data_IF_587983933486
#
_entry.id   IF_587983933486
#
_cell.length_a   1.000
_cell.length_b   1.000
_cell.length_c   1.000
_cell.angle_alpha   90.00
_cell.angle_beta   90.00
_cell.angle_gamma   90.00
#
_symmetry.space_group_name_H-M   'P 1'
#
loop_
_entity.id
_entity.type
_entity.pdbx_description
1 polymer ?
#
# COMPACT_ATOMS: atom_id res chain seq x y z
N UNK A 1 -6.08 -17.08 -14.52
CA UNK A 1 -5.16 -18.45 -14.17
C UNK A 1 -6.28 -18.97 -13.51
N UNK A 2 -6.17 -20.45 -14.13
CA UNK A 2 -7.07 -20.91 -14.10
C UNK A 2 -6.67 -21.92 -12.03
N UNK A 3 -7.74 -21.43 -11.43
CA UNK A 3 -7.50 -22.11 -9.95
C UNK A 3 -7.92 -23.51 -10.17
N UNK A 4 -6.99 -24.76 -10.10
CA UNK A 4 -7.49 -26.07 -9.97
C UNK A 4 -8.55 -26.35 -8.86
N UNK A 5 -9.50 -26.75 -9.86
CA UNK A 5 -10.71 -27.23 -9.06
C UNK A 5 -10.99 -28.44 -8.66
N UNK A 6 -11.31 -28.49 -7.30
CA UNK A 6 -11.87 -30.21 -6.93
C UNK A 6 -12.79 -30.31 -8.00
N UNK A 7 -12.56 -32.18 -8.55
CA UNK A 7 -13.82 -32.27 -9.86
C UNK A 7 -15.38 -32.41 -8.99
N UNK A 8 -16.11 -31.72 -9.60
CA UNK A 8 -17.74 -31.75 -9.33
C UNK A 8 -18.12 -30.51 -9.08
N UNK A 9 -17.23 -29.03 -9.05
CA UNK A 9 -17.33 -27.97 -8.82
C UNK A 9 -17.21 -27.40 -10.16
N UNK A 10 -19.00 -26.87 -10.92
CA UNK A 10 -18.80 -26.55 -11.98
C UNK A 10 -20.02 -25.14 -11.63
N UNK A 11 -19.05 -23.86 -12.50
CA UNK A 11 -19.92 -22.77 -12.33
C UNK A 11 -21.12 -22.81 -12.80
N UNK A 12 -22.62 -22.76 -12.61
CA UNK A 12 -24.05 -22.71 -13.70
C UNK A 12 -24.58 -21.51 -14.00
N UNK A 13 -23.84 -20.07 -13.12
CA UNK A 13 -24.38 -18.77 -13.71
C UNK A 13 -23.40 -17.93 -13.61
N UNK A 14 -23.10 -16.63 -14.13
CA UNK A 14 -22.16 -15.93 -14.48
C UNK A 14 -22.17 -15.26 -12.72
N UNK A 15 -22.81 -15.22 -11.74
CA UNK A 15 -22.83 -14.67 -10.31
C UNK A 15 -21.96 -15.85 -9.99
N UNK A 16 -22.35 -16.83 -9.92
CA UNK A 16 -21.29 -17.75 -9.03
C UNK A 16 -19.64 -17.45 -9.91
N UNK A 17 -19.37 -17.31 -10.26
CA UNK A 17 -18.23 -17.18 -11.22
C UNK A 17 -17.47 -16.06 -10.63
N UNK A 18 -18.32 -14.96 -10.68
CA UNK A 18 -18.08 -13.69 -10.08
C UNK A 18 -17.93 -13.64 -8.61
N UNK A 19 -18.88 -14.70 -8.32
CA UNK A 19 -18.52 -14.62 -6.16
C UNK A 19 -17.42 -14.78 -5.89
N UNK A 20 -16.86 -13.42 -4.52
CA UNK A 20 -16.20 -13.82 -3.95
C UNK A 20 -15.64 -14.68 -2.33
N UNK A 21 -16.81 -15.26 -2.35
CA UNK A 21 -16.58 -16.42 -1.49
C UNK A 21 -18.02 -17.48 -2.21
N UNK A 22 -16.96 -18.54 -3.11
CA UNK A 22 -17.84 -19.62 -3.62
C UNK A 22 -18.59 -20.49 -2.85
N UNK A 23 -18.32 -20.90 -1.39
CA UNK A 23 -18.97 -21.87 -0.96
C UNK A 23 -19.83 -20.50 0.78
N UNK A 24 -20.46 -21.13 1.23
CA UNK A 24 -21.13 -20.81 2.59
C UNK A 24 -20.18 -21.01 3.56
N UNK A 25 -19.18 -22.19 3.79
CA UNK A 25 -18.61 -21.98 4.65
C UNK A 25 -17.33 -21.13 4.05
N UNK A 26 -17.08 -20.52 3.67
CA UNK A 26 -16.09 -19.12 3.04
C UNK A 26 -16.39 -18.37 3.70
N UNK A 27 -17.97 -17.56 3.44
CA UNK A 27 -17.97 -16.96 4.49
C UNK A 27 -18.32 -17.14 5.83
N UNK A 28 -18.58 -18.36 6.41
CA UNK A 28 -18.05 -18.59 8.07
C UNK A 28 -16.77 -18.37 8.27
N UNK A 29 -15.78 -19.08 7.42
CA UNK A 29 -14.32 -18.66 7.58
C UNK A 29 -13.72 -17.45 7.98
N UNK A 30 -14.09 -16.43 6.76
CA UNK A 30 -14.28 -15.18 6.92
C UNK A 30 -14.57 -14.40 7.77
N UNK A 31 -15.89 -14.97 8.56
CA UNK A 31 -16.26 -14.04 9.53
C UNK A 31 -15.97 -14.51 10.94
N UNK A 32 -15.40 -15.37 11.18
CA UNK A 32 -14.54 -16.14 11.86
C UNK A 32 -13.33 -15.17 11.90
N UNK A 33 -11.97 -15.45 10.96
CA UNK A 33 -11.10 -14.84 10.78
C UNK A 33 -11.36 -13.46 11.03
N UNK A 34 -12.41 -12.46 10.90
CA UNK A 34 -12.50 -11.02 11.09
C UNK A 34 -13.14 -10.35 12.38
N UNK A 35 -13.84 -11.48 13.07
CA UNK A 35 -14.05 -11.48 14.48
C UNK A 35 -12.82 -11.75 15.47
N UNK A 36 -11.83 -12.94 15.03
CA UNK A 36 -10.83 -12.91 15.62
C UNK A 36 -9.83 -11.94 15.52
N UNK A 37 -9.47 -11.43 14.78
CA UNK A 37 -8.38 -10.28 14.38
C UNK A 37 -9.14 -8.93 15.07
N UNK A 38 -10.32 -8.80 15.15
CA UNK A 38 -11.17 -7.69 15.61
C UNK A 38 -10.98 -8.13 17.29
N UNK A 39 -10.72 -8.59 17.85
CA UNK A 39 -10.87 -9.55 19.27
C UNK A 39 -9.88 -9.07 19.86
N UNK A 40 -8.50 -9.20 19.00
CA UNK A 40 -7.05 -9.97 19.22
C UNK A 40 -6.28 -8.17 20.27
N UNK A 41 -6.75 -6.90 20.62
CA UNK A 41 -6.27 -6.32 21.33
C UNK A 41 -7.24 -6.42 22.40
N UNK A 42 -7.92 -7.32 22.89
CA UNK A 42 -9.11 -7.49 24.09
C UNK A 42 -8.14 -8.90 24.57
N UNK A 43 -7.31 -9.50 24.30
CA UNK A 43 -7.11 -10.82 25.11
C UNK A 43 -4.97 -10.83 24.66
N UNK A 44 -4.38 -10.05 23.81
CA UNK A 44 -3.19 -9.82 23.31
C UNK A 44 -2.28 -8.54 24.21
N UNK A 45 -1.42 -9.20 24.81
CA UNK A 45 -0.48 -8.10 25.00
C UNK A 45 0.05 -7.08 24.09
N UNK A 46 0.19 -5.86 24.87
CA UNK A 46 0.74 -4.73 24.05
C UNK A 46 1.65 -4.86 22.81
N UNK A 47 2.71 -6.38 22.98
CA UNK A 47 4.09 -6.34 22.38
C UNK A 47 2.92 -7.19 20.85
N UNK A 48 2.37 -7.81 21.48
CA UNK A 48 1.10 -8.96 19.84
C UNK A 48 0.62 -7.67 19.53
N UNK A 49 -0.01 -6.90 20.47
CA UNK A 49 -1.07 -5.77 19.39
C UNK A 49 0.08 -4.53 18.28
N UNK A 50 1.37 -4.69 18.76
CA UNK A 50 2.12 -3.84 18.30
C UNK A 50 2.51 -4.61 17.12
N UNK A 51 3.03 -5.78 17.23
CA UNK A 51 3.05 -6.32 16.05
C UNK A 51 1.72 -6.90 15.03
N UNK A 52 0.71 -6.78 15.41
CA UNK A 52 -0.28 -7.48 14.58
C UNK A 52 -0.25 -6.09 13.74
N UNK A 53 -0.43 -4.69 14.43
CA UNK A 53 -0.43 -3.74 13.48
C UNK A 53 0.68 -3.35 12.27
N UNK A 54 1.89 -3.88 12.74
CA UNK A 54 3.10 -4.08 11.75
C UNK A 54 2.83 -4.80 10.40
N UNK A 55 1.77 -6.45 11.05
CA UNK A 55 1.70 -6.83 10.26
C UNK A 55 0.75 -6.07 9.25
N UNK A 56 -0.54 -5.39 9.47
CA UNK A 56 -1.66 -4.61 8.48
C UNK A 56 -0.88 -3.55 8.45
N UNK A 57 -0.33 -2.77 8.50
CA UNK A 57 0.30 -1.57 7.54
C UNK A 57 1.63 -2.91 6.14
N UNK A 58 1.97 -3.28 6.87
CA UNK A 58 3.23 -4.09 6.07
C UNK A 58 1.97 -4.83 4.88
N UNK A 59 0.85 -5.57 4.93
CA UNK A 59 0.15 -6.10 4.33
C UNK A 59 -0.78 -5.35 3.08
N UNK A 60 -0.59 -3.96 3.55
CA UNK A 60 -1.49 -2.58 2.57
C UNK A 60 -0.16 -2.63 1.73
N UNK A 61 1.19 -2.23 1.70
CA UNK A 61 2.75 -1.71 1.13
C UNK A 61 2.21 -3.17 0.20
N UNK A 62 2.27 -4.47 0.11
CA UNK A 62 2.66 -5.60 -0.27
C UNK A 62 1.44 -5.48 -1.10
N UNK A 63 0.14 -4.89 -1.28
CA UNK A 63 -0.78 -5.39 -2.03
C UNK A 63 -0.43 -4.33 -2.79
N UNK A 64 0.16 -3.01 -2.67
CA UNK A 64 0.36 -2.24 -3.51
C UNK A 64 1.23 -2.69 -4.32
N UNK A 65 2.33 -3.51 -3.69
CA UNK A 65 3.75 -4.11 -4.85
C UNK A 65 2.74 -5.29 -5.28
N UNK A 66 1.73 -5.59 -5.29
CA UNK A 66 1.53 -6.68 -6.16
C UNK A 66 0.57 -6.03 -6.90
N UNK A 67 -0.01 -4.92 -6.80
CA UNK A 67 -0.65 -4.60 -8.37
C UNK A 67 0.48 -4.04 -9.23
N UNK A 68 1.64 -3.73 -8.79
CA UNK A 68 2.53 -3.73 -9.80
C UNK A 68 3.10 -4.94 -10.36
N UNK A 69 3.71 -5.70 -9.72
CA UNK A 69 4.06 -7.02 -9.97
C UNK A 69 3.68 -8.08 -10.33
N UNK A 70 2.48 -8.47 -9.47
CA UNK A 70 1.59 -9.17 -9.74
C UNK A 70 0.67 -9.46 -10.80
N UNK A 71 0.12 -8.36 -11.02
CA UNK A 71 -1.22 -7.74 -11.87
C UNK A 71 -0.35 -7.13 -13.30
N UNK A 72 0.52 -6.41 -13.42
CA UNK A 72 0.96 -5.31 -14.10
C UNK A 72 2.89 -6.12 -14.71
N UNK A 73 3.20 -7.08 -14.22
CA UNK A 73 4.81 -7.89 -14.29
C UNK A 73 5.39 -6.52 -13.72
N UNK A 74 5.47 -5.50 -13.49
CA UNK A 74 5.76 -4.57 -13.19
C UNK A 74 7.31 -4.62 -11.95
N UNK A 75 8.65 -4.88 -11.84
CA UNK A 75 9.81 -5.23 -11.08
C UNK A 75 9.63 -3.07 -9.93
N UNK A 76 8.77 -3.50 -8.75
CA UNK A 76 9.76 -2.03 -8.38
C UNK A 76 10.39 -2.50 -6.83
N UNK A 77 11.08 -1.41 -6.55
CA UNK A 77 12.62 -1.68 -5.36
C UNK A 77 11.74 -0.24 -4.69
N UNK A 78 11.02 0.53 -4.89
CA UNK A 78 10.90 1.45 -4.16
C UNK A 78 9.82 1.89 -3.29
N UNK A 79 8.95 0.57 -2.66
CA UNK A 79 7.61 0.68 -1.94
C UNK A 79 8.33 1.73 -0.50
N UNK A 80 9.22 0.94 -0.08
CA UNK A 80 9.99 1.34 1.04
C UNK A 80 9.60 3.36 0.97
N UNK A 81 10.32 3.77 0.31
CA UNK A 81 10.25 4.83 -0.25
C UNK A 81 9.20 5.31 -0.80
N UNK A 82 8.26 5.10 -0.79
CA UNK A 82 6.76 5.95 -1.17
C UNK A 82 5.99 5.65 0.00
N UNK A 83 6.36 4.58 0.90
CA UNK A 83 5.80 4.25 2.31
C UNK A 83 6.68 6.00 3.05
N UNK A 84 7.58 5.94 3.17
CA UNK A 84 8.63 7.22 3.69
C UNK A 84 7.74 8.45 3.28
N UNK A 85 7.64 8.53 2.04
CA UNK A 85 6.74 9.74 1.06
C UNK A 85 5.14 9.75 2.30
N UNK A 86 4.27 9.05 1.70
CA UNK A 86 3.23 8.83 2.83
C UNK A 86 3.47 9.24 4.03
N UNK A 87 4.00 8.70 5.10
CA UNK A 87 4.33 9.43 6.72
C UNK A 87 4.59 10.50 6.36
N UNK A 88 5.45 11.28 5.82
CA UNK A 88 6.24 12.69 6.55
C UNK A 88 5.25 13.69 5.41
N UNK A 89 4.11 13.04 4.82
CA UNK A 89 3.14 13.87 4.18
C UNK A 89 2.00 13.67 5.05
N UNK A 90 1.62 12.49 5.76
CA UNK A 90 0.88 13.06 6.56
C UNK A 90 1.22 13.11 8.38
N UNK A 91 2.31 13.11 8.84
CA UNK A 91 3.15 14.16 9.68
C UNK A 91 2.81 15.50 9.20
N UNK A 92 3.65 15.69 8.54
CA UNK A 92 3.58 17.37 8.10
C UNK A 92 2.04 18.10 7.95
N UNK A 93 1.06 16.79 7.39
CA UNK A 93 -0.40 17.77 7.25
C UNK A 93 -1.02 17.63 8.43
N UNK A 94 -0.62 16.90 9.45
CA UNK A 94 -1.38 16.97 11.13
C UNK A 94 -0.26 18.76 12.44
N UNK A 95 1.08 18.01 11.56
CA UNK A 95 2.01 18.97 12.50
C UNK A 95 1.41 20.46 11.87
N UNK A 96 1.46 21.22 10.89
CA UNK A 96 1.84 22.15 10.20
C UNK A 96 0.04 22.86 9.88
N UNK A 97 -0.63 21.59 8.90
CA UNK A 97 -2.08 22.20 8.79
C UNK A 97 -2.88 22.06 9.63
N UNK A 98 -2.77 21.28 10.89
CA UNK A 98 -3.37 21.00 12.02
C UNK A 98 -4.51 19.92 12.09
N UNK A 99 -4.31 19.32 10.57
CA UNK A 99 -5.41 18.36 10.12
C UNK A 99 -5.86 16.92 10.86
N UNK A 100 -6.93 16.31 10.95
CA UNK A 100 -7.24 15.38 11.74
C UNK A 100 -6.34 14.23 11.04
N UNK A 101 -5.58 13.06 11.78
CA UNK A 101 -4.95 12.28 11.38
C UNK A 101 -5.99 11.47 9.78
N UNK A 102 -7.58 11.73 10.51
CA UNK A 102 -8.53 10.98 9.00
C UNK A 102 -8.81 11.35 7.88
N UNK A 103 -8.27 12.68 8.03
CA UNK A 103 -7.93 13.62 6.97
C UNK A 103 -6.59 13.65 6.16
N UNK A 104 -5.54 13.69 6.83
CA UNK A 104 -3.99 13.49 6.41
C UNK A 104 -3.74 12.38 5.87
N UNK A 105 -4.68 11.13 6.19
CA UNK A 105 -4.29 9.62 5.89
C UNK A 105 -4.68 9.64 4.25
N UNK A 106 -6.01 10.08 3.48
CA UNK A 106 -5.79 9.64 2.64
C UNK A 106 -5.15 11.09 1.36
N UNK A 107 -5.19 12.18 2.25
CA UNK A 107 -4.22 13.05 1.17
C UNK A 107 -2.75 12.66 1.33
N UNK A 108 -2.41 12.20 2.39
CA UNK A 108 -1.05 11.40 2.54
C UNK A 108 -0.93 10.78 1.13
N UNK A 109 -1.77 9.63 1.19
CA UNK A 109 -1.79 8.70 -0.07
C UNK A 109 -2.05 9.21 -1.03
N UNK A 110 -2.35 10.40 -2.12
CA UNK A 110 -2.76 11.31 -2.78
C UNK A 110 -1.24 12.08 -3.34
N UNK A 111 -0.72 11.89 -2.10
CA UNK A 111 1.12 12.71 -2.51
C UNK A 111 1.67 11.96 -2.53
N UNK A 112 1.82 10.66 -2.37
CA UNK A 112 2.70 9.06 -2.35
C UNK A 112 2.14 8.87 -3.98
N UNK A 113 0.82 9.11 -4.11
CA UNK A 113 0.48 8.71 -5.66
C UNK A 113 1.08 9.41 -6.64
N UNK A 114 0.98 11.01 -6.39
CA UNK A 114 1.62 12.03 -7.49
C UNK A 114 2.72 12.25 -7.29
N UNK A 115 3.60 11.66 -6.27
CA UNK A 115 5.17 11.66 -6.27
C UNK A 115 5.74 9.88 -7.40
N UNK A 116 4.32 8.87 -7.13
CA UNK A 116 4.91 7.64 -7.43
C UNK A 116 4.71 8.20 -9.11
N UNK A 117 3.44 9.24 -9.55
CA UNK A 117 3.54 9.36 -11.18
C UNK A 117 4.05 10.16 -11.99
N UNK A 118 5.44 11.21 -10.79
CA UNK A 118 7.02 11.79 -11.46
C UNK A 118 7.23 10.67 -12.05
N UNK A 119 7.62 9.64 -10.48
CA UNK A 119 8.84 8.57 -11.06
C UNK A 119 7.74 7.49 -12.17
N UNK A 120 6.88 7.18 -11.67
CA UNK A 120 6.49 6.31 -12.94
C UNK A 120 6.79 6.86 -14.83
N UNK A 121 6.37 8.21 -14.56
CA UNK A 121 6.19 8.70 -16.01
C UNK A 121 8.09 8.47 -16.40
N UNK A 122 8.84 8.93 -15.39
CA UNK A 122 10.66 8.67 -15.70
C UNK A 122 10.52 6.91 -16.09
N UNK A 123 10.20 6.23 -15.11
CA UNK A 123 10.62 4.63 -15.09
C UNK A 123 9.64 4.65 -16.56
N UNK A 124 8.89 4.46 -17.30
CA UNK A 124 7.95 3.78 -17.95
C UNK A 124 8.63 4.29 -19.53
N UNK A 125 9.84 5.41 -19.42
CA UNK A 125 10.52 5.29 -20.56
C UNK A 125 11.23 4.11 -20.99
N UNK A 126 11.90 3.09 -19.87
CA UNK A 126 12.94 1.98 -20.05
C UNK A 126 11.73 1.00 -19.89
N UNK A 127 12.33 -0.33 -20.30
CA UNK A 127 12.01 -1.21 -20.65
C UNK A 127 12.14 -2.51 -20.00
N UNK A 128 11.78 -3.56 -19.53
CA UNK A 128 12.14 -4.53 -18.36
C UNK A 128 12.79 -4.77 -17.41
N UNK A 129 14.36 -5.04 -17.42
CA UNK A 129 14.81 -5.17 -16.11
C UNK A 129 15.24 -3.30 -16.14
N UNK A 130 15.55 -2.76 -16.78
CA UNK A 130 16.13 -1.31 -16.33
C UNK A 130 15.06 -0.68 -15.88
N UNK A 131 13.71 -0.77 -15.94
CA UNK A 131 12.90 -0.48 -14.65
C UNK A 131 13.33 -0.51 -13.47
N UNK A 132 13.56 -1.54 -13.13
CA UNK A 132 13.79 -2.22 -12.14
C UNK A 132 14.92 -1.41 -10.85
N UNK A 133 15.95 -0.81 -11.99
CA UNK A 133 17.18 0.63 -11.66
C UNK A 133 16.37 1.89 -11.89
N UNK A 134 15.13 2.02 -12.40
CA UNK A 134 14.56 3.42 -12.43
C UNK A 134 14.26 3.48 -11.10
N UNK A 135 13.24 2.69 -10.37
CA UNK A 135 12.49 1.99 -9.10
C UNK A 135 13.78 2.42 -7.92
N UNK A 136 14.70 1.76 -8.51
CA UNK A 136 15.45 1.77 -7.12
C UNK A 136 16.29 3.02 -7.10
N UNK A 137 16.59 3.75 -8.23
CA UNK A 137 16.89 5.52 -8.12
C UNK A 137 16.32 5.74 -6.86
N UNK A 138 14.61 5.84 -7.21
CA UNK A 138 13.77 6.47 -6.80
C UNK A 138 13.64 6.03 -5.09
N UNK A 139 13.82 4.65 -4.66
CA UNK A 139 14.15 4.10 -3.45
C UNK A 139 15.77 5.01 -2.48
N UNK A 140 16.76 5.20 -3.45
CA UNK A 140 17.78 6.42 -2.71
C UNK A 140 17.52 7.58 -2.83
N UNK A 141 16.60 8.42 -4.06
CA UNK A 141 16.18 9.81 -4.27
C UNK A 141 15.88 10.30 -2.87
N UNK A 142 14.56 9.49 -2.54
CA UNK A 142 13.52 9.50 -1.83
C UNK A 142 14.05 9.97 -0.75
N UNK A 143 14.52 9.09 0.28
CA UNK A 143 15.60 9.15 1.37
C UNK A 143 16.16 10.39 1.65
N UNK A 144 16.90 10.22 0.44
CA UNK A 144 18.26 11.44 -0.10
C UNK A 144 17.62 12.69 0.29
N UNK A 145 16.18 13.12 -0.58
CA UNK A 145 15.93 14.53 -0.87
C UNK A 145 15.29 14.96 0.75
N UNK A 146 14.78 14.12 1.16
CA UNK A 146 14.47 14.21 2.45
C UNK A 146 15.22 14.86 3.94
N UNK A 147 16.54 14.00 3.87
CA UNK A 147 17.71 14.11 5.07
C UNK A 147 18.29 15.72 4.59
N UNK A 148 18.48 15.96 3.01
CA UNK A 148 19.33 16.88 2.26
C UNK A 148 18.54 18.13 1.85
N UNK A 149 18.16 18.07 1.22
CA UNK A 149 17.22 19.47 0.61
C UNK A 149 16.09 20.09 1.44
N UNK A 150 15.13 19.02 1.86
CA UNK A 150 13.54 19.66 2.99
C UNK A 150 14.32 19.82 4.56
N UNK A 151 15.49 19.59 4.83
CA UNK A 151 15.95 19.69 6.02
C UNK A 151 15.30 20.48 6.78
N UNK A 152 15.00 21.73 6.72
CA UNK A 152 13.97 22.91 7.50
C UNK A 152 12.71 22.25 7.81
N UNK A 153 11.99 21.36 7.01
CA UNK A 153 10.77 21.50 7.31
C UNK A 153 10.35 19.54 7.37
N UNK A 154 11.50 18.93 7.40
CA UNK A 154 11.59 17.47 7.09
C UNK A 154 12.07 16.82 8.62
N UNK A 155 12.57 17.54 9.67
CA UNK A 155 13.71 17.34 10.75
C UNK A 155 15.10 17.45 10.52
N UNK A 156 15.64 17.76 9.31
CA UNK A 156 16.87 17.58 9.05
C UNK A 156 17.84 16.99 8.75
N UNK A 157 19.42 16.68 9.62
CA UNK A 157 20.08 16.10 9.67
C UNK A 157 19.50 14.69 10.57
N UNK A 158 19.22 14.64 11.23
CA UNK A 158 18.44 13.67 11.85
C UNK A 158 17.17 13.30 11.14
N UNK A 159 16.86 13.62 10.26
CA UNK A 159 15.68 12.79 9.65
C UNK A 159 14.62 11.98 10.13
N UNK A 160 13.93 12.72 11.09
CA UNK A 160 13.22 12.26 12.33
C UNK A 160 12.03 13.54 12.75
N UNK A 161 10.92 13.10 12.44
CA UNK A 161 9.73 14.24 12.47
C UNK A 161 8.98 13.33 13.52
N UNK A 162 9.15 13.80 15.05
CA UNK A 162 7.88 13.39 15.95
C UNK A 162 6.58 13.19 15.06
N UNK A 163 5.51 12.09 15.28
CA UNK A 163 4.26 12.39 14.98
C UNK A 163 3.42 12.55 15.97
N UNK A 164 2.75 13.38 15.98
CA UNK A 164 1.57 13.21 17.20
C UNK A 164 0.52 12.47 17.02
N UNK A 165 -0.13 12.30 18.16
CA UNK A 165 -1.03 10.90 18.29
C UNK A 165 -2.12 11.55 17.41
N UNK A 166 -2.91 10.11 17.33
CA UNK A 166 -4.19 10.52 16.09
C UNK A 166 -5.35 10.77 17.08
N UNK A 167 -5.88 12.16 16.67
CA UNK A 167 -6.71 12.26 17.61
C UNK A 167 -8.40 12.27 16.87
N UNK A 168 -9.22 12.46 17.24
CA UNK A 168 -10.54 12.11 16.80
C UNK A 168 -11.12 13.14 17.77
N UNK A 169 -11.19 14.46 17.45
CA UNK A 169 -12.25 15.47 18.59
C UNK A 169 -11.46 15.27 20.04
N UNK A 170 -11.88 14.71 21.19
CA UNK A 170 -11.42 14.22 22.09
C UNK A 170 -10.88 13.23 22.60
N UNK A 171 -11.19 11.74 21.68
CA UNK A 171 -10.64 10.87 21.99
C UNK A 171 -9.58 10.40 21.17
N UNK A 172 -8.52 10.17 21.92
CA UNK A 172 -7.35 10.11 21.76
C UNK A 172 -6.99 8.19 21.13
N UNK A 173 -6.26 8.44 20.30
CA UNK A 173 -5.59 7.04 19.96
C UNK A 173 -4.18 6.60 20.13
N UNK A 174 -4.04 6.99 21.25
CA UNK A 174 -2.38 7.31 21.44
C UNK A 174 -2.44 5.95 22.42
N UNK A 175 -3.39 4.74 22.80
CA UNK A 175 -3.17 3.31 23.03
C UNK A 175 -2.87 2.58 21.83
N UNK A 176 -2.19 1.61 21.82
CA UNK A 176 -2.23 0.70 20.62
C UNK A 176 -3.24 -0.31 20.34
N UNK A 177 -3.58 -0.11 21.65
CA UNK A 177 -5.34 -1.01 20.76
C UNK A 177 -6.35 -0.42 20.04
N UNK A 178 -5.93 0.98 20.23
CA UNK A 178 -7.12 1.86 19.82
C UNK A 178 -6.77 2.03 18.18
N UNK A 179 -4.84 2.00 18.47
CA UNK A 179 -4.79 2.47 17.02
C UNK A 179 -5.09 1.05 15.97
N UNK A 180 -4.95 0.09 16.56
CA UNK A 180 -5.09 -1.55 16.22
C UNK A 180 -6.41 -1.50 15.17
N UNK A 181 -7.25 -1.22 15.52
CA UNK A 181 -8.91 -0.98 14.94
C UNK A 181 -8.72 -0.11 13.76
N UNK A 182 -7.97 1.24 13.76
CA UNK A 182 -7.85 2.35 12.69
C UNK A 182 -6.98 1.11 11.54
N UNK A 183 -5.66 0.72 11.46
CA UNK A 183 -5.24 -0.15 10.65
C UNK A 183 -5.96 -1.10 10.34
N UNK A 184 -6.61 -2.22 11.13
CA UNK A 184 -7.19 -3.18 10.78
C UNK A 184 -8.60 -2.42 9.50
N UNK A 185 -9.19 -1.40 10.16
CA UNK A 185 -10.33 -0.72 9.21
C UNK A 185 -9.50 -0.51 7.97
N UNK A 186 -8.59 0.47 8.09
CA UNK A 186 -7.96 1.00 6.81
C UNK A 186 -7.22 -0.19 5.73
N UNK A 187 -6.74 -1.44 6.12
CA UNK A 187 -6.65 -2.61 5.86
C UNK A 187 -7.21 -3.32 5.09
N UNK A 188 -8.93 -3.83 5.94
CA UNK A 188 -9.82 -4.03 5.17
C UNK A 188 -10.68 -2.76 3.93
N UNK A 189 -10.48 -1.91 3.93
CA UNK A 189 -11.31 -0.77 3.01
C UNK A 189 -9.74 -0.93 1.93
N UNK A 190 -8.73 -1.06 2.13
CA UNK A 190 -7.44 -1.16 1.07
C UNK A 190 -7.85 -2.28 0.06
N UNK A 191 -8.10 -3.65 1.06
CA UNK A 191 -7.89 -5.12 0.52
C UNK A 191 -9.32 -5.06 -0.58
N UNK A 192 -10.47 -4.33 -0.15
CA UNK A 192 -11.79 -4.28 -0.57
C UNK A 192 -12.12 -3.66 -2.05
N UNK A 193 -11.13 -2.39 -1.97
CA UNK A 193 -11.55 -1.67 -2.91
C UNK A 193 -10.27 -2.58 -3.83
N UNK A 194 -9.14 -2.73 -3.98
CA UNK A 194 -8.05 -3.15 -4.78
C UNK A 194 -8.95 -5.10 -5.36
N UNK A 195 -9.67 -5.71 -4.44
CA UNK A 195 -10.47 -6.91 -5.01
C UNK A 195 -12.04 -6.33 -5.79
N UNK A 196 -12.07 -4.62 -5.70
CA UNK A 196 -12.95 -3.94 -6.74
C UNK A 196 -12.17 -4.18 -8.02
N UNK A 197 -10.95 -3.60 -7.71
CA UNK A 197 -10.37 -2.91 -8.92
C UNK A 197 -9.67 -4.31 -9.93
N UNK A 198 -9.45 -5.09 -9.46
CA UNK A 198 -8.86 -6.37 -10.24
C UNK A 198 -10.00 -7.03 -10.93
N UNK A 199 -11.21 -7.40 -10.42
CA UNK A 199 -12.64 -7.56 -11.48
C UNK A 199 -12.95 -6.34 -12.21
N UNK A 200 -12.65 -4.91 -12.53
CA UNK A 200 -13.18 -3.71 -13.39
C UNK A 200 -11.77 -4.83 -14.36
N UNK A 201 -12.77 -3.43 -15.26
CA UNK A 201 -11.71 -3.42 -16.57
C UNK A 201 -10.26 -2.58 -16.65
N UNK A 202 -10.09 -2.24 -15.36
CA UNK A 202 -8.62 -1.66 -15.18
C UNK A 202 -7.51 -2.75 -15.02
N UNK A 203 -8.33 -3.72 -13.93
CA UNK A 203 -7.89 -5.18 -13.77
C UNK A 203 -7.53 -5.93 -14.52
N UNK A 204 -8.44 -6.02 -15.49
CA UNK A 204 -8.46 -6.89 -16.86
C UNK A 204 -7.11 -6.12 -17.55
N UNK A 205 -7.08 -4.93 -17.91
CA UNK A 205 -6.08 -4.38 -18.84
C UNK A 205 -4.53 -4.73 -18.17
N UNK A 206 -4.20 -4.44 -16.68
CA UNK A 206 -2.73 -4.87 -15.92
C UNK A 206 -2.43 -6.60 -16.56
N UNK A 207 -3.45 -7.40 -16.59
CA UNK A 207 -2.99 -8.59 -16.69
C UNK A 207 -2.81 -8.88 -17.56
N UNK A 208 -3.75 -8.15 -19.14
CA UNK A 208 -2.91 -8.32 -20.60
C UNK A 208 -1.80 -7.85 -20.70
N UNK A 209 -1.34 -6.92 -19.95
CA UNK A 209 -0.07 -5.95 -20.07
C UNK A 209 0.87 -6.82 -19.91
N UNK A 210 0.88 -7.40 -18.19
CA UNK A 210 1.49 -8.62 -17.83
C UNK A 210 1.90 -9.56 -18.85
N UNK A 211 0.39 -9.69 -19.09
CA UNK A 211 0.55 -11.66 -19.87
C UNK A 211 1.27 -11.40 -21.61
N UNK A 212 1.40 -10.02 -21.59
CA UNK A 212 2.03 -9.56 -23.30
C UNK A 212 1.50 -8.19 -23.61
N UNK A 213 2.80 -7.70 -23.90
CA UNK A 213 3.02 -6.19 -24.22
C UNK A 213 2.25 -5.86 -25.54
N UNK A 214 3.05 -6.77 -26.37
CA UNK A 214 2.82 -6.28 -27.78
C UNK A 214 1.34 -6.78 -27.95
N UNK A 215 0.80 -8.51 -27.22
CA UNK A 215 -0.77 -8.41 -27.51
C UNK A 215 -1.84 -7.60 -27.13
N UNK A 216 -1.45 -6.74 -26.37
CA UNK A 216 -2.05 -5.91 -25.24
C UNK A 216 -2.05 -4.61 -26.42
N UNK A 217 -1.46 -4.30 -27.01
CA UNK A 217 -1.08 -2.81 -27.92
C UNK A 217 -1.86 -3.33 -29.27
N UNK A 218 -1.83 -4.25 -29.83
CA UNK A 218 -2.72 -4.48 -31.03
C UNK A 218 -4.10 -5.03 -30.69
N UNK A 219 -4.49 -4.97 -29.08
CA UNK A 219 -5.82 -5.43 -28.81
C UNK A 219 -6.52 -3.81 -28.22
N UNK A 220 -5.53 -2.44 -28.73
CA UNK A 220 -5.67 -1.55 -28.42
C UNK A 220 -5.86 -0.56 -26.96
N UNK A 221 -4.92 -1.74 -26.07
CA UNK A 221 -4.61 -0.86 -24.42
C UNK A 221 -3.26 -0.15 -24.59
N UNK A 222 -3.44 0.85 -24.16
CA UNK A 222 -2.40 2.20 -23.84
C UNK A 222 -1.76 1.28 -22.80
N UNK A 223 -0.64 0.64 -23.50
CA UNK A 223 0.14 0.44 -22.18
C UNK A 223 0.60 0.98 -21.26
N UNK A 224 1.78 2.32 -21.83
CA UNK A 224 1.67 3.53 -21.07
C UNK A 224 1.09 4.29 -20.00
N UNK A 225 -0.46 4.02 -20.03
CA UNK A 225 -1.67 4.79 -19.27
C UNK A 225 -2.28 3.92 -18.00
N UNK A 226 -1.87 2.50 -18.56
CA UNK A 226 -2.07 1.22 -17.65
C UNK A 226 -0.72 1.42 -16.38
N UNK A 227 0.39 1.31 -17.80
CA UNK A 227 1.71 0.72 -16.36
C UNK A 227 1.48 2.07 -15.23
N UNK A 228 1.40 3.25 -16.02
CA UNK A 228 1.52 4.46 -15.26
C UNK A 228 0.30 4.31 -13.54
N UNK A 229 -1.22 4.15 -14.17
CA UNK A 229 -2.04 3.96 -13.21
C UNK A 229 -1.73 3.15 -12.44
N UNK A 230 -0.88 2.03 -12.75
CA UNK A 230 -0.60 1.11 -11.61
C UNK A 230 0.23 1.72 -10.28
N UNK A 231 1.29 1.85 -11.07
CA UNK A 231 1.77 3.14 -10.25
C UNK A 231 1.66 3.75 -9.78
N UNK A 232 0.92 4.22 -9.88
CA UNK A 232 -0.01 5.71 -8.72
C UNK A 232 -0.57 4.83 -7.96
N UNK A 233 -1.62 3.95 -8.07
CA UNK A 233 -2.10 2.92 -6.89
C UNK A 233 -1.07 2.04 -6.26
N UNK A 234 0.05 1.84 -6.49
CA UNK A 234 1.12 1.10 -5.72
C UNK A 234 1.09 2.25 -4.90
N UNK A 235 1.97 3.14 -5.34
CA UNK A 235 2.26 4.17 -4.50
C UNK A 235 1.39 5.42 -3.80
N UNK A 236 0.32 4.79 -3.93
CA UNK A 236 -1.03 5.39 -3.19
C UNK A 236 -0.93 4.45 -1.97
N UNK A 237 -1.26 3.20 -2.34
CA UNK A 237 -1.25 2.73 -1.13
C UNK A 237 -0.09 2.37 -0.89
N UNK A 238 1.13 2.42 -1.05
CA UNK A 238 2.47 2.47 0.01
C UNK A 238 2.23 3.92 0.95
N UNK A 239 1.56 4.72 0.62
CA UNK A 239 1.49 6.15 1.12
C UNK A 239 0.60 5.87 2.25
N UNK A 240 -0.35 5.32 2.04
CA UNK A 240 -1.38 4.26 3.26
C UNK A 240 -0.62 4.08 4.11
N UNK A 241 0.45 3.13 3.98
CA UNK A 241 1.04 2.14 4.65
C UNK A 241 2.01 3.22 5.39
N UNK A 242 2.69 3.57 5.29
CA UNK A 242 3.68 5.03 5.48
C UNK A 242 3.15 5.69 6.54
N UNK A 243 2.11 6.19 6.17
CA UNK A 243 1.29 6.99 7.10
C UNK A 243 0.64 6.77 8.38
N UNK A 244 0.63 5.10 8.32
CA UNK A 244 0.05 3.89 9.36
C UNK A 244 1.09 3.83 9.83
N UNK A 245 2.53 3.61 9.46
CA UNK A 245 3.52 3.10 10.01
C UNK A 245 4.38 4.24 10.87
N UNK A 246 4.40 5.61 10.11
CA UNK A 246 4.35 6.43 10.68
C UNK A 246 3.73 7.01 12.47
N UNK A 247 2.61 7.12 12.56
CA UNK A 247 1.38 7.69 13.52
C UNK A 247 1.67 6.18 14.38
N UNK A 248 2.07 5.21 14.23
CA UNK A 248 2.63 3.91 15.03
C UNK A 248 3.59 3.93 15.78
N UNK A 249 4.57 4.14 15.09
CA UNK A 249 5.72 4.40 15.59
C UNK A 249 6.09 6.02 16.14
N UNK A 250 5.69 7.09 16.01
CA UNK A 250 5.59 7.99 16.78
C UNK A 250 6.43 8.82 15.73
N UNK A 251 6.89 8.42 15.00
CA UNK A 251 8.32 8.30 14.40
C UNK A 251 8.19 8.67 12.68
N UNK A 252 8.93 9.54 11.92
CA UNK A 252 8.73 9.41 10.09
C UNK A 252 10.53 9.74 10.09
N UNK A 253 11.71 8.26 9.73
CA UNK A 253 12.58 8.96 9.37
C UNK A 253 13.35 7.63 8.59
N UNK A 254 14.74 7.95 7.72
CA UNK A 254 14.80 6.30 7.26
C UNK A 254 15.60 5.29 7.94
N UNK A 255 15.76 5.99 9.50
CA UNK A 255 16.23 4.83 10.85
C UNK A 255 14.56 4.31 11.11
N UNK A 256 13.97 4.66 10.76
CA UNK A 256 12.45 4.13 10.90
C UNK A 256 11.64 2.40 10.34
N UNK A 257 13.29 2.20 9.23
CA UNK A 257 12.91 1.08 8.56
C UNK A 257 12.01 1.93 7.58
N UNK A 258 12.64 2.83 6.47
CA UNK A 258 12.65 3.06 5.34
C UNK A 258 13.59 2.52 4.13
N UNK A 259 14.37 1.87 4.69
CA UNK A 259 15.43 1.14 3.65
C UNK A 259 14.77 0.31 2.60
N UNK A 260 15.96 0.35 1.53
CA UNK A 260 15.54 -0.90 0.29
C UNK A 260 16.16 -2.09 1.26
N UNK A 261 16.39 -2.41 2.30
CA UNK A 261 15.89 -3.89 2.81
C UNK A 261 14.67 -4.52 2.63
N UNK A 262 13.66 -3.41 3.21
CA UNK A 262 12.28 -3.86 3.26
C UNK A 262 11.71 -3.73 2.18
N UNK A 263 12.18 -3.20 1.23
CA UNK A 263 11.48 -3.12 -0.14
C UNK A 263 12.06 -4.54 -0.85
N UNK A 264 12.95 -5.08 -0.47
CA UNK A 264 13.71 -6.13 -0.78
C UNK A 264 12.73 -7.61 -0.10
N UNK A 265 12.55 -6.91 1.13
CA UNK A 265 11.69 -8.11 1.79
C UNK A 265 10.36 -8.36 1.34
N UNK A 266 9.73 -7.45 0.89
CA UNK A 266 8.02 -7.30 0.20
C UNK A 266 8.56 -8.13 -1.01
N UNK A 267 9.86 -8.03 -2.21
CA UNK A 267 9.38 -8.83 -2.91
C UNK A 267 9.35 -10.82 -3.00
N UNK A 268 9.78 -11.11 -1.44
CA UNK A 268 10.13 -12.02 -1.23
C UNK A 268 11.34 -12.65 -1.35
#
# INVERSE_FOLDING_TARGET
MAMLRPAGDFDRSYEEDMALLRRPWHYWLLGISLLAAFTLPLWGDAYLVATANQIAYTIIAVQGLNILTGYTGQISLSQAAFMLVGGYASALLVIHAGLSFFIALPLAALAAGAIGLIFGLASLRVKGFYLAFATLAAQFIIPWLSRHTFKNYLGGANGAIEVPLPQLGRVNFGEVSNYFYISLIALLITTFLLFNISRTRLGRAFVSVRDNDLAAELLGVNLFTYKLRAFFIAAMLAGVAGALKAHSQRGVGTEFGYSLNESIIFLG
#
